data_IF_166201060194
#
_entry.id   IF_166201060194
#
_cell.length_a   1.000
_cell.length_b   1.000
_cell.length_c   1.000
_cell.angle_alpha   90.00
_cell.angle_beta   90.00
_cell.angle_gamma   90.00
#
_symmetry.space_group_name_H-M   'P 1'
#
loop_
_entity.id
_entity.type
_entity.pdbx_description
1 polymer ?
#
# COMPACT_ATOMS: atom_id res chain seq x y z
N UNK A 1 17.76 -5.97 -18.95
CA UNK A 1 16.69 -6.81 -18.74
C UNK A 1 15.44 -6.44 -17.77
N UNK A 2 15.93 -5.99 -16.65
CA UNK A 2 15.15 -5.86 -15.33
C UNK A 2 14.04 -4.48 -16.07
N UNK A 3 14.60 -3.61 -15.98
CA UNK A 3 13.98 -2.23 -16.00
C UNK A 3 13.08 -2.93 -17.61
N UNK A 4 13.16 -3.42 -18.23
CA UNK A 4 12.18 -3.75 -19.87
C UNK A 4 10.68 -4.87 -19.12
N UNK A 5 11.20 -5.82 -17.91
CA UNK A 5 10.13 -6.56 -17.71
C UNK A 5 9.48 -5.46 -17.11
N UNK A 6 9.64 -4.80 -16.18
CA UNK A 6 8.94 -3.62 -15.57
C UNK A 6 8.39 -2.87 -16.31
N UNK A 7 8.33 -2.29 -17.21
CA UNK A 7 8.00 -1.58 -18.31
C UNK A 7 7.05 -2.40 -18.85
N UNK A 8 6.93 -3.65 -19.36
CA UNK A 8 6.10 -4.30 -20.13
C UNK A 8 4.85 -4.72 -19.34
N UNK A 9 5.23 -5.21 -17.45
CA UNK A 9 4.51 -5.59 -16.79
C UNK A 9 4.42 -4.69 -15.63
N UNK A 10 3.64 -3.55 -16.02
CA UNK A 10 3.35 -2.55 -14.70
C UNK A 10 2.67 -3.42 -14.05
N UNK A 11 1.25 -3.50 -14.47
CA UNK A 11 0.19 -4.37 -13.43
C UNK A 11 0.14 -5.24 -12.87
N UNK A 12 1.75 -5.79 -12.95
CA UNK A 12 1.94 -7.56 -12.63
C UNK A 12 2.81 -6.95 -11.35
N UNK A 13 3.89 -6.18 -11.80
CA UNK A 13 5.07 -5.76 -10.81
C UNK A 13 4.01 -4.91 -9.37
N UNK A 14 3.21 -4.01 -9.95
CA UNK A 14 2.06 -2.92 -9.17
C UNK A 14 1.80 -4.21 -8.11
N UNK A 15 1.05 -5.11 -8.64
CA UNK A 15 0.59 -6.55 -7.96
C UNK A 15 1.39 -7.06 -6.66
N UNK A 16 2.44 -7.55 -7.12
CA UNK A 16 3.42 -8.24 -6.42
C UNK A 16 3.90 -7.35 -5.62
N UNK A 17 4.20 -6.22 -5.50
CA UNK A 17 4.91 -5.42 -4.46
C UNK A 17 3.79 -4.54 -3.65
N UNK A 18 2.66 -4.28 -4.24
CA UNK A 18 1.50 -4.51 -3.21
C UNK A 18 0.71 -5.23 -2.42
N UNK A 19 0.70 -6.40 -2.62
CA UNK A 19 1.22 -7.79 -1.74
C UNK A 19 1.94 -7.93 -0.89
N UNK A 20 3.59 -7.96 -1.14
CA UNK A 20 4.53 -7.83 0.04
C UNK A 20 4.35 -6.63 0.72
N UNK A 21 4.38 -5.53 0.46
CA UNK A 21 3.34 -4.57 1.21
C UNK A 21 2.39 -5.00 2.23
N UNK A 22 1.31 -5.19 1.63
CA UNK A 22 0.36 -5.37 2.59
C UNK A 22 0.21 -6.64 3.76
N UNK A 23 1.18 -7.73 3.28
CA UNK A 23 1.62 -8.79 4.55
C UNK A 23 2.65 -8.73 4.79
N UNK A 24 3.10 -7.59 4.73
CA UNK A 24 4.25 -6.88 6.01
C UNK A 24 3.28 -5.62 7.00
N UNK A 25 2.42 -5.49 6.20
CA UNK A 25 1.39 -4.32 6.86
C UNK A 25 0.54 -5.24 7.94
N UNK A 26 -0.46 -6.87 7.69
CA UNK A 26 -0.52 -7.63 8.14
C UNK A 26 0.14 -8.02 9.41
N UNK A 27 1.19 -8.41 9.08
CA UNK A 27 2.30 -8.81 9.92
C UNK A 27 2.71 -8.28 11.49
N UNK A 28 3.37 -7.08 10.68
CA UNK A 28 3.41 -5.93 11.83
C UNK A 28 2.39 -5.59 12.74
N UNK A 29 1.48 -5.19 12.18
CA UNK A 29 -0.08 -4.99 13.29
C UNK A 29 0.25 -3.71 13.52
N UNK A 30 0.32 -2.49 13.02
CA UNK A 30 0.43 -1.66 13.31
C UNK A 30 -0.67 -0.61 14.56
N UNK A 31 -0.54 -0.32 15.75
CA UNK A 31 -1.42 -0.05 16.72
C UNK A 31 -2.19 1.09 16.37
N UNK A 32 -1.68 2.51 15.19
CA UNK A 32 -3.47 2.83 14.42
C UNK A 32 -4.24 2.60 13.98
N UNK A 33 -3.98 0.77 13.66
CA UNK A 33 -5.01 0.25 12.81
C UNK A 33 -5.56 -1.04 13.39
N UNK A 34 -4.83 -1.65 14.11
CA UNK A 34 -4.80 -2.78 14.86
C UNK A 34 -5.32 -2.62 16.42
N UNK A 35 -6.01 -3.27 17.01
CA UNK A 35 -6.14 -3.81 18.57
C UNK A 35 -5.18 -4.27 18.95
N UNK A 36 -4.83 -3.99 20.38
CA UNK A 36 -4.01 -4.90 21.40
C UNK A 36 -4.37 -6.06 21.20
N UNK A 37 -5.74 -6.58 20.57
CA UNK A 37 -5.97 -8.15 20.61
C UNK A 37 -5.63 -8.21 19.03
N UNK A 38 -4.80 -7.77 18.32
CA UNK A 38 -4.53 -7.65 16.90
C UNK A 38 -6.28 -7.97 15.78
N UNK A 39 -6.72 -7.22 15.94
CA UNK A 39 -8.39 -7.09 15.17
C UNK A 39 -7.92 -5.51 14.62
N UNK A 40 -8.72 -5.86 13.37
CA UNK A 40 -8.72 -4.21 12.81
C UNK A 40 -9.94 -3.31 13.51
N UNK A 41 -9.20 -2.37 13.77
CA UNK A 41 -10.06 -1.13 14.57
C UNK A 41 -10.95 -0.49 13.56
N UNK A 42 -12.05 -0.27 13.75
CA UNK A 42 -13.45 0.04 12.91
C UNK A 42 -13.09 1.49 13.03
N UNK A 43 -13.64 2.50 11.38
CA UNK A 43 -13.93 3.71 11.64
C UNK A 43 -14.41 4.36 13.17
N UNK A 44 -13.78 5.29 12.68
CA UNK A 44 -14.45 6.51 13.90
C UNK A 44 -13.95 7.36 14.30
N UNK A 45 -14.68 8.71 15.69
CA UNK A 45 -14.05 9.35 15.86
C UNK A 45 -14.03 9.20 17.42
N UNK A 46 -13.68 9.67 18.89
CA UNK A 46 -13.77 10.29 20.28
C UNK A 46 -14.10 8.64 20.39
N UNK A 47 -14.02 7.51 20.16
CA UNK A 47 -14.12 6.51 21.49
C UNK A 47 -12.43 5.66 21.37
N UNK A 48 -12.17 5.09 22.46
CA UNK A 48 -11.05 4.74 22.75
C UNK A 48 -10.15 3.71 21.63
N UNK A 49 -11.45 2.92 20.76
CA UNK A 49 -11.00 1.82 19.83
C UNK A 49 -11.69 1.67 18.55
N UNK A 50 -11.17 3.31 18.17
CA UNK A 50 -11.83 3.33 17.13
C UNK A 50 -10.45 4.10 15.82
N UNK A 51 -10.75 4.07 14.77
CA UNK A 51 -9.52 4.64 14.30
C UNK A 51 -9.97 5.48 13.08
N UNK A 52 -9.44 6.81 12.29
CA UNK A 52 -9.73 7.61 11.54
C UNK A 52 -9.12 6.81 10.24
N UNK A 53 -8.06 6.08 10.40
CA UNK A 53 -7.57 5.25 9.23
C UNK A 53 -7.55 3.69 9.65
N UNK A 54 -8.81 3.24 8.83
CA UNK A 54 -9.75 1.43 9.03
C UNK A 54 -8.35 0.76 8.02
N UNK A 55 -8.49 -0.44 8.10
CA UNK A 55 -7.91 -0.98 7.22
C UNK A 55 -7.94 -0.99 5.78
N UNK A 56 -9.08 -1.10 5.42
CA UNK A 56 -9.90 -1.08 4.47
C UNK A 56 -9.31 0.42 3.35
N UNK A 57 -9.60 1.62 4.00
CA UNK A 57 -8.92 2.64 3.70
C UNK A 57 -7.25 2.83 3.14
N UNK A 58 -7.07 2.36 4.06
CA UNK A 58 -5.31 2.09 4.13
C UNK A 58 -4.77 0.79 2.84
N UNK A 59 -5.39 -0.10 2.59
CA UNK A 59 -5.08 -0.90 1.40
C UNK A 59 -5.83 -0.36 0.53
N UNK A 60 -6.51 0.32 0.14
CA UNK A 60 -6.81 1.39 -0.85
C UNK A 60 -5.93 2.21 -1.68
N UNK A 61 -5.35 3.46 -0.27
CA UNK A 61 -4.58 4.54 -0.73
C UNK A 61 -3.03 3.62 -1.01
N UNK A 62 -2.79 2.38 -0.31
CA UNK A 62 -1.56 1.80 -0.45
C UNK A 62 -1.50 1.05 -2.56
N UNK A 63 -2.85 0.71 -2.56
CA UNK A 63 -2.66 0.23 -3.94
C UNK A 63 -2.76 1.10 -5.30
N UNK A 64 -3.27 2.29 -5.22
CA UNK A 64 -2.79 3.40 -5.55
C UNK A 64 -1.73 4.25 -5.72
N UNK A 65 -0.60 4.04 -4.46
CA UNK A 65 0.36 4.41 -4.22
C UNK A 65 1.30 4.30 -5.04
N UNK A 66 1.20 2.24 -4.49
CA UNK A 66 2.13 1.51 -5.32
C UNK A 66 1.95 1.45 -6.41
N UNK A 67 0.39 1.30 -7.12
CA UNK A 67 1.03 1.57 -8.50
C UNK A 67 1.45 2.75 -9.35
N UNK A 68 1.17 3.91 -8.85
CA UNK A 68 1.79 5.57 -9.11
C UNK A 68 2.98 5.74 -8.94
N UNK A 69 3.81 4.96 -7.86
CA UNK A 69 5.37 4.84 -8.00
C UNK A 69 5.62 4.00 -8.89
N UNK A 70 5.64 3.00 -9.45
CA UNK A 70 5.51 2.63 -10.39
C UNK A 70 5.99 2.86 -11.77
N UNK A 71 5.10 3.77 -12.21
CA UNK A 71 4.23 4.24 -13.00
C UNK A 71 5.64 5.92 -13.48
N UNK A 72 5.88 6.29 -12.17
CA UNK A 72 7.13 7.12 -11.91
C UNK A 72 8.17 6.92 -12.42
N UNK A 73 8.22 5.35 -11.39
CA UNK A 73 9.74 4.97 -11.90
C UNK A 73 10.19 4.55 -13.56
N UNK A 74 8.86 4.12 -13.99
CA UNK A 74 8.76 3.62 -15.70
C UNK A 74 9.41 5.25 -16.35
N UNK A 75 8.57 6.15 -16.23
CA UNK A 75 8.33 7.41 -16.54
C UNK A 75 9.64 8.67 -16.02
N UNK A 76 10.55 7.92 -15.01
CA UNK A 76 11.49 8.79 -14.83
C UNK A 76 12.70 9.72 -15.82
N UNK A 77 12.61 9.02 -16.66
CA UNK A 77 13.64 9.52 -17.82
C UNK A 77 13.04 10.50 -18.68
N UNK A 78 11.41 10.60 -18.97
CA UNK A 78 10.38 11.12 -19.44
C UNK A 78 10.43 12.74 -18.98
N UNK A 79 10.62 12.90 -17.41
CA UNK A 79 10.34 13.84 -16.92
C UNK A 79 11.48 14.59 -16.28
N UNK A 80 12.54 14.16 -16.75
CA UNK A 80 14.49 14.73 -16.27
C UNK A 80 15.23 15.04 -17.34
N UNK A 81 14.69 14.43 -18.26
CA UNK A 81 15.10 15.31 -20.33
C UNK A 81 13.96 15.70 -20.48
#
# INVERSE_FOLDING_TARGET
MLRLFIVNNIMLVSLVIFLVLFAILLATKPTLMFDKNGKPREFGIGYKNKTILPLWLVVIILAILVYFCILCYVNYNKYVA
#
